data_IF_886619981979
#
_entry.id   IF_886619981979
#
_cell.length_a   1.000
_cell.length_b   1.000
_cell.length_c   1.000
_cell.angle_alpha   90.00
_cell.angle_beta   90.00
_cell.angle_gamma   90.00
#
_symmetry.space_group_name_H-M   'P 1'
#
loop_
_entity.id
_entity.type
_entity.pdbx_description
1 polymer ?
#
# COMPACT_ATOMS: atom_id res chain seq x y z
N UNK A 1 -10.95 29.76 -39.31
CA UNK A 1 -12.71 29.98 -38.42
C UNK A 1 -13.40 29.01 -39.28
N UNK A 2 -13.38 28.17 -37.82
CA UNK A 2 -14.92 27.05 -37.79
C UNK A 2 -14.54 26.02 -36.70
N UNK A 3 -14.84 26.21 -35.41
CA UNK A 3 -15.97 26.38 -34.58
C UNK A 3 -16.23 24.91 -33.91
N UNK A 4 -15.56 24.58 -32.54
CA UNK A 4 -15.98 24.28 -31.45
C UNK A 4 -17.28 23.15 -31.66
N UNK A 5 -16.30 21.94 -31.26
CA UNK A 5 -17.05 21.01 -29.84
C UNK A 5 -16.56 20.71 -28.77
N UNK A 6 -16.54 21.40 -28.23
CA UNK A 6 -16.55 20.61 -26.75
C UNK A 6 -17.28 19.31 -26.18
N UNK A 7 -16.84 18.34 -25.93
CA UNK A 7 -17.46 17.57 -24.95
C UNK A 7 -16.28 16.00 -24.63
N UNK A 8 -15.79 16.39 -24.14
CA UNK A 8 -15.08 15.49 -22.96
C UNK A 8 -15.87 15.94 -21.88
N UNK A 9 -16.77 15.36 -21.24
CA UNK A 9 -17.30 15.58 -19.96
C UNK A 9 -15.84 15.66 -18.55
N UNK A 10 -15.89 17.15 -17.90
CA UNK A 10 -15.64 17.56 -17.05
C UNK A 10 -16.88 16.24 -15.62
N UNK A 11 -16.33 15.12 -15.85
CA UNK A 11 -17.39 14.14 -15.06
C UNK A 11 -16.82 15.21 -13.54
N UNK A 12 -18.25 15.60 -13.08
CA UNK A 12 -18.09 16.06 -11.41
C UNK A 12 -17.52 14.92 -10.82
N UNK A 13 -15.92 15.46 -10.55
CA UNK A 13 -15.73 15.21 -8.99
C UNK A 13 -16.33 15.81 -8.16
N UNK A 14 -17.64 16.09 -7.88
CA UNK A 14 -18.50 16.19 -6.98
C UNK A 14 -18.97 14.79 -6.06
N UNK A 15 -18.06 13.82 -5.94
CA UNK A 15 -17.91 12.78 -4.77
C UNK A 15 -16.62 13.17 -4.20
N UNK A 16 -16.65 14.44 -3.84
CA UNK A 16 -15.57 14.35 -2.42
C UNK A 16 -16.31 14.58 -1.17
N UNK A 17 -16.84 13.32 -1.50
CA UNK A 17 -18.28 13.12 -0.46
C UNK A 17 -18.52 11.52 -0.49
N UNK A 18 -17.38 10.91 -0.20
CA UNK A 18 -17.55 9.50 0.96
C UNK A 18 -16.46 9.08 1.61
N UNK A 19 -16.67 9.75 3.16
CA UNK A 19 -15.27 9.09 3.75
C UNK A 19 -14.11 9.55 3.98
N UNK A 20 -13.29 10.03 4.94
CA UNK A 20 -11.81 9.94 4.91
C UNK A 20 -11.42 8.28 4.83
N UNK A 21 -10.95 8.01 3.95
CA UNK A 21 -10.28 6.45 3.04
C UNK A 21 -9.45 5.98 4.12
N UNK A 22 -9.69 5.89 5.36
CA UNK A 22 -8.56 4.99 6.79
C UNK A 22 -7.61 4.49 5.41
N UNK A 23 -7.79 4.05 4.40
CA UNK A 23 -6.67 3.00 3.35
C UNK A 23 -5.20 2.69 3.95
N UNK A 24 -4.81 4.30 3.52
CA UNK A 24 -3.65 4.64 3.77
C UNK A 24 -2.75 4.59 5.11
N UNK A 25 -3.87 5.46 6.00
CA UNK A 25 -3.48 5.25 7.49
C UNK A 25 -3.80 4.00 8.07
N UNK A 26 -4.30 3.03 7.62
CA UNK A 26 -4.50 1.89 8.05
C UNK A 26 -3.18 0.91 7.87
N UNK A 27 -2.34 1.28 6.42
CA UNK A 27 -1.65 0.95 5.54
C UNK A 27 -0.38 0.93 6.47
N UNK A 28 0.14 2.41 7.32
CA UNK A 28 0.90 3.22 8.07
C UNK A 28 0.79 2.37 9.18
N UNK A 29 -0.29 2.12 9.76
CA UNK A 29 -0.47 1.44 11.04
C UNK A 29 -0.07 -0.08 10.89
N UNK A 30 -0.22 -0.45 9.75
CA UNK A 30 -0.01 -2.30 9.83
C UNK A 30 1.55 -2.20 9.33
N UNK A 31 1.97 -1.27 8.56
CA UNK A 31 3.71 -0.90 8.75
C UNK A 31 4.36 -1.02 9.80
N UNK A 32 3.75 0.41 10.53
CA UNK A 32 4.50 0.71 12.18
C UNK A 32 4.43 -1.14 13.11
N UNK A 33 2.75 -1.44 13.12
CA UNK A 33 2.92 -3.08 13.72
C UNK A 33 3.95 -4.01 13.13
N UNK A 34 4.48 -4.23 11.73
CA UNK A 34 5.37 -4.86 10.97
C UNK A 34 6.77 -4.67 11.61
N UNK A 35 7.17 -3.41 11.77
CA UNK A 35 8.34 -2.95 12.14
C UNK A 35 8.44 -3.37 13.71
N UNK A 36 7.54 -3.29 14.70
CA UNK A 36 7.20 -3.30 15.81
C UNK A 36 7.72 -5.16 16.51
N UNK A 37 7.04 -5.81 15.36
CA UNK A 37 7.18 -7.54 15.21
C UNK A 37 8.78 -7.58 14.90
N UNK A 38 8.97 -6.91 13.91
CA UNK A 38 10.78 -6.85 13.38
C UNK A 38 11.43 -6.97 14.08
N UNK A 39 10.99 -5.81 15.54
CA UNK A 39 12.36 -4.89 16.47
C UNK A 39 13.37 -6.02 16.99
N UNK A 40 12.88 -7.40 17.24
CA UNK A 40 13.53 -8.42 17.93
C UNK A 40 15.11 -8.72 16.73
N UNK A 41 14.78 -8.64 15.57
CA UNK A 41 15.95 -9.04 14.43
C UNK A 41 16.28 -8.34 14.03
N UNK A 42 16.55 -6.63 14.40
CA UNK A 42 17.42 -5.52 13.53
C UNK A 42 18.69 -6.09 13.35
N UNK A 43 18.97 -6.91 13.57
CA UNK A 43 20.58 -7.25 13.58
C UNK A 43 20.78 -8.49 12.62
N UNK A 44 19.73 -9.21 11.83
CA UNK A 44 19.20 -10.47 11.23
C UNK A 44 19.19 -10.25 9.91
N UNK A 45 17.98 -8.95 10.35
CA UNK A 45 17.35 -8.87 8.68
C UNK A 45 17.48 -7.39 8.30
N UNK A 46 17.33 -7.20 6.88
CA UNK A 46 17.43 -5.96 6.31
C UNK A 46 16.65 -4.47 7.17
N UNK A 47 17.34 -3.67 7.01
CA UNK A 47 17.19 -2.44 7.48
C UNK A 47 15.67 -2.29 6.59
N UNK A 48 15.45 -1.94 6.13
CA UNK A 48 13.87 -2.18 5.06
C UNK A 48 12.87 -2.67 6.05
N UNK A 49 13.15 -3.26 6.35
CA UNK A 49 11.67 -3.74 7.09
C UNK A 49 11.32 -2.73 8.62
N UNK A 50 12.33 -1.94 9.06
CA UNK A 50 12.25 -1.18 10.06
C UNK A 50 12.03 0.11 9.71
N UNK A 51 11.89 0.71 8.30
CA UNK A 51 11.26 2.16 7.82
C UNK A 51 9.69 2.22 7.86
N UNK A 52 9.61 3.27 9.08
CA UNK A 52 8.27 3.34 9.03
C UNK A 52 7.26 4.54 8.06
N UNK A 53 6.50 4.64 7.67
CA UNK A 53 5.72 5.57 6.77
C UNK A 53 5.93 6.88 7.36
N UNK A 54 5.99 8.01 6.66
CA UNK A 54 6.14 9.08 7.11
C UNK A 54 4.59 9.40 7.00
N UNK A 55 4.05 11.14 7.46
CA UNK A 55 3.16 11.69 6.92
C UNK A 55 3.17 12.23 5.86
N UNK A 56 4.34 12.38 4.96
CA UNK A 56 4.46 12.76 4.01
C UNK A 56 3.74 11.37 2.63
N UNK A 57 4.18 10.13 3.21
CA UNK A 57 4.09 8.96 2.78
C UNK A 57 2.49 8.74 2.61
N UNK A 58 2.29 8.87 3.58
CA UNK A 58 0.34 8.72 4.10
C UNK A 58 -0.44 9.46 2.64
N UNK A 59 0.14 10.72 2.77
CA UNK A 59 -0.20 12.11 1.78
C UNK A 59 -0.29 11.31 0.61
N UNK A 60 1.24 10.98 0.27
CA UNK A 60 1.06 10.34 -0.82
C UNK A 60 0.14 9.70 -1.73
N UNK A 61 0.34 8.43 -0.81
CA UNK A 61 -0.43 7.09 -0.87
C UNK A 61 -2.43 7.62 -0.95
N UNK A 62 -2.55 8.70 -0.04
CA UNK A 62 -4.04 9.50 -0.07
C UNK A 62 -4.76 9.64 -1.97
N UNK A 63 -3.16 9.91 -2.14
CA UNK A 63 -3.06 10.77 -3.64
C UNK A 63 -3.31 9.78 -4.58
N UNK A 64 -2.04 8.54 -4.66
CA UNK A 64 -1.99 7.74 -5.66
C UNK A 64 -3.63 6.86 -5.34
N UNK A 65 -4.26 6.81 -4.37
CA UNK A 65 -5.49 6.06 -4.38
C UNK A 65 -6.80 6.86 -5.00
N UNK A 66 -6.75 8.09 -5.24
CA UNK A 66 -7.96 9.04 -5.45
C UNK A 66 -8.67 8.14 -6.68
N UNK A 67 -7.81 7.91 -7.19
CA UNK A 67 -8.69 7.12 -8.92
C UNK A 67 -8.59 5.70 -8.67
N UNK A 68 -8.66 4.98 -7.48
CA UNK A 68 -8.53 3.52 -7.02
C UNK A 68 -9.86 3.04 -7.04
N UNK A 69 -10.72 2.11 -7.44
CA UNK A 69 -11.97 1.33 -7.37
C UNK A 69 -11.77 1.02 -5.72
N UNK A 70 -13.51 1.27 -5.04
CA UNK A 70 -13.26 0.39 -3.55
C UNK A 70 -12.76 -0.51 -3.62
N UNK A 71 -12.69 -1.74 -4.38
CA UNK A 71 -11.86 -2.72 -4.29
C UNK A 71 -10.33 -2.94 -4.51
N UNK A 72 -9.86 -1.96 -5.06
CA UNK A 72 -8.41 -2.04 -4.82
C UNK A 72 -7.94 -1.56 -3.79
N UNK A 73 -8.97 -0.74 -3.01
CA UNK A 73 -8.34 -0.05 -1.63
C UNK A 73 -8.57 -1.42 -0.31
N UNK A 74 -9.90 -2.03 -0.53
CA UNK A 74 -9.94 -3.18 0.04
C UNK A 74 -8.61 -4.45 0.01
N UNK A 75 -8.04 -4.01 -1.16
CA UNK A 75 -6.79 -5.36 -1.26
C UNK A 75 -5.91 -4.41 -0.57
N UNK A 76 -5.66 -3.13 -0.68
CA UNK A 76 -5.38 -2.59 0.18
C UNK A 76 -5.09 -2.74 1.64
N UNK A 77 -6.24 -2.55 2.41
CA UNK A 77 -6.49 -2.62 3.07
C UNK A 77 -5.98 -4.34 3.82
N UNK A 78 -6.39 -5.14 3.30
CA UNK A 78 -6.24 -6.64 3.88
C UNK A 78 -4.47 -7.02 3.41
N UNK A 79 -3.99 -6.06 2.77
CA UNK A 79 -2.14 -5.99 3.68
C UNK A 79 -1.98 -5.34 4.40
N UNK A 80 -2.85 -3.99 5.02
CA UNK A 80 -2.58 -3.84 6.23
C UNK A 80 -3.00 -4.22 7.53
N UNK A 81 -3.94 -5.11 7.32
CA UNK A 81 -4.49 -5.92 8.51
C UNK A 81 -3.38 -7.49 8.36
N UNK A 82 -3.08 -8.00 7.64
CA UNK A 82 -2.27 -8.90 7.35
C UNK A 82 -0.94 -8.29 7.93
N UNK A 83 0.03 -7.31 7.76
CA UNK A 83 1.05 -6.40 8.52
C UNK A 83 0.67 -6.44 10.06
N UNK A 84 -0.46 -5.54 10.46
CA UNK A 84 -0.69 -5.93 11.55
C UNK A 84 -0.67 -7.44 12.73
N UNK A 85 -0.83 -8.86 11.72
CA UNK A 85 -0.96 -10.18 12.32
C UNK A 85 0.11 -10.46 12.06
N UNK A 86 1.86 -9.97 11.90
CA UNK A 86 2.50 -10.95 11.19
C UNK A 86 2.98 -11.36 12.67
N UNK A 87 3.73 -12.42 12.59
CA UNK A 87 4.51 -13.24 13.89
C UNK A 87 5.62 -12.51 14.30
N UNK A 88 6.15 -12.55 15.59
CA UNK A 88 7.27 -11.47 16.43
C UNK A 88 7.88 -12.07 15.69
N UNK A 89 8.94 -11.94 15.30
CA UNK A 89 10.32 -11.92 14.49
C UNK A 89 11.63 -12.41 15.64
N UNK A 90 12.12 -13.46 15.28
CA UNK A 90 12.96 -13.96 16.23
C UNK A 90 14.24 -13.92 16.00
N UNK A 91 15.24 -13.72 16.71
CA UNK A 91 16.86 -13.40 16.41
C UNK A 91 17.69 -14.84 15.64
N UNK A 92 16.99 -15.89 16.74
CA UNK A 92 17.40 -16.92 16.57
C UNK A 92 16.81 -18.07 15.18
N UNK A 93 15.73 -17.22 14.77
CA UNK A 93 14.90 -17.99 13.41
C UNK A 93 14.30 -16.82 12.41
N UNK A 94 14.68 -15.87 11.93
CA UNK A 94 13.92 -14.79 11.22
C UNK A 94 12.83 -15.41 9.81
N UNK A 95 13.29 -16.46 9.72
CA UNK A 95 12.89 -16.96 8.45
C UNK A 95 11.05 -16.83 8.09
N UNK A 96 10.39 -17.16 9.21
CA UNK A 96 8.71 -17.20 9.54
C UNK A 96 8.33 -15.86 9.69
N UNK A 97 8.98 -14.55 9.84
CA UNK A 97 8.52 -13.67 9.91
C UNK A 97 9.21 -13.00 8.48
N UNK A 98 9.80 -13.22 7.66
CA UNK A 98 10.34 -12.73 6.19
C UNK A 98 9.46 -13.39 5.54
N UNK A 99 8.84 -14.44 5.74
CA UNK A 99 8.09 -15.30 4.78
C UNK A 99 6.42 -14.62 5.02
N UNK A 100 6.07 -14.53 6.30
CA UNK A 100 5.03 -13.94 6.34
C UNK A 100 4.69 -12.19 5.52
N UNK A 101 5.78 -12.11 5.91
CA UNK A 101 5.67 -10.27 5.44
C UNK A 101 5.92 -10.80 4.44
N UNK A 102 6.39 -11.09 3.36
CA UNK A 102 6.08 -11.86 2.03
C UNK A 102 4.81 -11.78 1.49
N UNK A 103 4.34 -12.83 2.10
CA UNK A 103 2.91 -13.17 2.18
C UNK A 103 1.99 -12.30 1.72
N UNK A 104 1.96 -11.28 2.78
CA UNK A 104 1.07 -10.18 2.80
C UNK A 104 0.87 -9.30 2.02
N UNK A 105 1.51 -8.98 0.64
CA UNK A 105 1.59 -8.02 -0.22
C UNK A 105 0.95 -9.23 -1.84
N UNK A 106 0.59 -10.42 -1.49
CA UNK A 106 0.24 -11.42 -2.52
C UNK A 106 -1.35 -10.51 -3.04
N UNK A 107 -1.59 -10.59 -1.81
CA UNK A 107 -3.35 -9.55 -2.14
C UNK A 107 -3.25 -8.78 -3.53
N UNK A 108 -1.79 -7.78 -3.17
CA UNK A 108 -1.95 -6.88 -4.13
C UNK A 108 -1.88 -6.96 -5.17
N UNK A 109 -0.97 -8.43 -5.60
CA UNK A 109 -0.59 -9.16 -7.43
C UNK A 109 -1.52 -9.27 -7.69
N UNK A 110 -2.69 -10.00 -6.97
CA UNK A 110 -4.16 -10.55 -7.49
C UNK A 110 -4.89 -9.95 -7.71
N UNK A 111 -5.37 -8.74 -6.73
CA UNK A 111 -6.83 -8.12 -6.47
C UNK A 111 -6.62 -6.63 -6.84
N UNK A 112 -5.23 -5.89 -7.15
CA UNK A 112 -5.56 -4.75 -7.21
C UNK A 112 -5.38 -4.34 -8.98
N UNK A 113 -6.14 -2.94 -9.13
CA UNK A 113 -6.22 -3.23 -11.22
C UNK A 113 -4.87 -2.61 -11.34
N UNK A 114 -4.71 -3.08 -12.49
CA UNK A 114 -3.42 -2.35 -13.20
C UNK A 114 -3.47 -1.03 -13.57
N UNK A 115 -4.41 -0.42 -13.41
CA UNK A 115 -4.30 0.92 -12.80
C UNK A 115 -3.66 1.91 -11.83
N UNK A 116 -4.51 0.99 -10.80
CA UNK A 116 -4.52 1.17 -9.57
C UNK A 116 -2.89 1.25 -8.84
N UNK A 117 -2.28 -0.30 -9.44
CA UNK A 117 -1.19 -0.75 -9.62
C UNK A 117 0.05 0.59 -9.98
N UNK A 118 -0.20 0.95 -11.07
CA UNK A 118 0.42 2.01 -11.58
C UNK A 118 0.50 3.25 -10.96
N UNK A 119 -0.35 3.80 -9.93
CA UNK A 119 -0.52 4.83 -9.57
C UNK A 119 -0.24 4.41 -7.80
N UNK A 120 0.03 3.69 -7.33
CA UNK A 120 0.74 2.87 -6.21
C UNK A 120 2.39 3.19 -6.76
N UNK A 121 2.48 2.41 -7.89
CA UNK A 121 4.37 2.48 -8.23
C UNK A 121 4.70 3.43 -8.70
N UNK A 122 3.92 4.82 -8.88
CA UNK A 122 4.48 5.87 -8.70
C UNK A 122 4.80 6.92 -7.64
N UNK A 123 3.93 6.41 -6.61
CA UNK A 123 4.20 7.04 -5.33
C UNK A 123 4.83 6.44 -4.55
N UNK A 124 5.46 6.88 -3.66
CA UNK A 124 6.20 6.49 -2.17
C UNK A 124 5.99 5.44 -1.66
N UNK A 125 4.79 4.82 -1.54
CA UNK A 125 4.44 3.40 -0.90
C UNK A 125 5.39 2.48 -1.37
N UNK A 126 6.22 2.11 -0.09
CA UNK A 126 6.92 0.90 -0.57
C UNK A 126 6.34 -0.41 -0.42
N UNK A 127 5.61 -0.57 -1.40
CA UNK A 127 5.17 -1.96 -1.79
C UNK A 127 6.73 -2.69 -2.48
N UNK A 128 6.79 -4.26 -2.17
CA UNK A 128 8.14 -4.81 -2.71
C UNK A 128 8.59 -4.49 -4.48
N UNK A 129 9.24 -4.71 -4.54
CA UNK A 129 9.93 -4.57 -5.70
C UNK A 129 9.45 -5.34 -6.53
N UNK A 130 9.10 -6.72 -5.91
CA UNK A 130 8.26 -8.06 -6.86
C UNK A 130 6.97 -7.63 -7.40
N UNK A 131 6.63 -6.84 -6.68
CA UNK A 131 4.87 -6.26 -6.85
C UNK A 131 5.05 -5.44 -8.63
N UNK A 132 6.16 -4.84 -9.16
CA UNK A 132 6.00 -4.35 -10.04
C UNK A 132 6.53 -5.31 -11.31
N UNK A 133 7.12 -6.23 -11.02
CA UNK A 133 7.62 -7.55 -11.75
C UNK A 133 6.73 -8.54 -12.39
N UNK A 134 5.90 -8.70 -11.32
CA UNK A 134 4.72 -9.85 -11.22
C UNK A 134 3.76 -9.31 -12.58
N UNK A 135 3.57 -8.58 -12.87
CA UNK A 135 2.28 -8.12 -13.64
C UNK A 135 2.55 -8.18 -15.41
#
# INVERSE_FOLDING_TARGET
MKKWMACVAAVSLALVGCGGDSTCDDLAEGNDAAVDQAAACRNVIDESYFEKFSDDDVDQCKDALEDCSDSDKDAIKEVADCLKDLPKCSASDSEPFEAAHSACYTALVTKVSRACAASISSSSLKVPANYSIAR
#
